data_IF_364005096387
#
_entry.id   IF_364005096387
#
_cell.length_a   1.000
_cell.length_b   1.000
_cell.length_c   1.000
_cell.angle_alpha   90.00
_cell.angle_beta   90.00
_cell.angle_gamma   90.00
#
_symmetry.space_group_name_H-M   'P 1'
#
loop_
_entity.id
_entity.type
_entity.pdbx_description
1 polymer ?
#
# COMPACT_ATOMS: atom_id res chain seq x y z
N UNK A 1 -28.61 3.58 -2.54
CA UNK A 1 -27.22 3.54 -2.18
C UNK A 1 -26.47 3.57 -3.24
N UNK A 2 -25.29 4.54 -3.59
CA UNK A 2 -24.57 4.27 -5.29
C UNK A 2 -23.34 3.34 -4.91
N UNK A 3 -23.41 2.21 -5.80
CA UNK A 3 -21.94 1.29 -5.98
C UNK A 3 -20.86 2.68 -6.41
N UNK A 4 -21.47 3.31 -6.86
CA UNK A 4 -20.04 4.40 -7.14
C UNK A 4 -19.22 5.17 -6.20
N UNK A 5 -19.90 5.48 -5.12
CA UNK A 5 -19.30 5.93 -3.58
C UNK A 5 -18.77 5.11 -3.07
N UNK A 6 -19.23 3.62 -2.54
CA UNK A 6 -18.25 2.78 -2.17
C UNK A 6 -17.26 1.97 -3.15
N UNK A 7 -17.15 2.16 -4.62
CA UNK A 7 -15.93 1.81 -5.23
C UNK A 7 -15.03 3.55 -5.33
N UNK A 8 -15.78 4.22 -4.91
CA UNK A 8 -14.58 5.78 -4.79
C UNK A 8 -13.81 5.22 -3.21
N UNK A 9 -14.59 5.33 -2.64
CA UNK A 9 -13.85 5.34 -0.99
C UNK A 9 -13.04 3.81 -1.62
N UNK A 10 -12.86 2.90 -1.87
CA UNK A 10 -12.10 1.68 -1.85
C UNK A 10 -10.74 2.19 -2.69
N UNK A 11 -11.04 2.87 -3.98
CA UNK A 11 -10.49 3.66 -4.53
C UNK A 11 -8.92 4.37 -3.77
N UNK A 12 -9.84 5.05 -2.87
CA UNK A 12 -9.24 6.01 -2.44
C UNK A 12 -8.69 5.38 -0.95
N UNK A 13 -8.79 4.02 -0.41
CA UNK A 13 -8.27 3.33 0.41
C UNK A 13 -6.99 2.82 -0.24
N UNK A 14 -7.22 2.12 -1.51
CA UNK A 14 -6.02 1.27 -2.21
C UNK A 14 -4.81 2.43 -2.66
N UNK A 15 -4.92 3.70 -2.76
CA UNK A 15 -3.99 4.70 -3.06
C UNK A 15 -3.37 4.62 -1.63
N UNK A 16 -3.99 4.76 -0.80
CA UNK A 16 -3.23 5.52 0.25
C UNK A 16 -2.28 4.10 1.24
N UNK A 17 -2.93 3.19 0.87
CA UNK A 17 -2.17 2.14 0.73
C UNK A 17 -1.05 1.70 0.18
N UNK A 18 -0.81 1.98 -0.68
CA UNK A 18 -0.14 1.95 -1.99
C UNK A 18 1.33 3.39 -1.41
N UNK A 19 0.67 4.10 -1.34
CA UNK A 19 1.21 5.46 -0.78
C UNK A 19 2.42 5.04 0.94
N UNK A 20 1.62 4.32 1.84
CA UNK A 20 1.71 3.86 2.82
C UNK A 20 3.30 2.85 2.24
N UNK A 21 2.96 2.29 1.31
CA UNK A 21 4.18 0.91 1.26
C UNK A 21 5.39 1.70 -0.01
N UNK A 22 4.90 2.78 -0.31
CA UNK A 22 5.88 3.50 -1.14
C UNK A 22 7.11 4.25 -0.24
N UNK A 23 6.08 4.50 0.90
CA UNK A 23 7.26 5.50 2.02
C UNK A 23 7.60 4.32 2.65
N UNK A 24 7.49 3.16 2.99
CA UNK A 24 7.90 2.08 3.84
C UNK A 24 9.58 1.69 2.81
N UNK A 25 9.21 1.70 1.42
CA UNK A 25 9.86 1.41 0.47
C UNK A 25 11.45 2.04 1.12
N UNK A 26 10.83 3.61 0.44
CA UNK A 26 11.86 4.95 0.48
C UNK A 26 12.63 4.81 1.89
N UNK A 27 12.17 4.14 2.84
CA UNK A 27 12.71 4.05 4.24
C UNK A 27 14.17 2.91 4.44
N UNK A 28 13.45 1.60 3.79
CA UNK A 28 14.30 0.92 3.55
C UNK A 28 15.55 1.65 2.71
N UNK A 29 15.27 1.56 1.78
CA UNK A 29 16.35 2.57 0.64
C UNK A 29 17.21 3.32 1.47
N UNK A 30 17.00 4.59 2.50
CA UNK A 30 17.46 5.18 3.25
C UNK A 30 18.03 4.19 4.10
N UNK A 31 18.00 3.33 4.52
CA UNK A 31 18.41 2.59 5.61
C UNK A 31 19.58 1.57 4.87
N UNK A 32 19.75 1.17 4.10
CA UNK A 32 20.44 0.41 3.05
C UNK A 32 21.84 1.41 3.00
N UNK A 33 21.33 2.78 2.36
CA UNK A 33 22.17 3.68 2.18
C UNK A 33 23.25 3.76 3.22
N UNK A 34 23.08 3.68 4.56
CA UNK A 34 23.37 4.17 5.79
C UNK A 34 24.04 2.80 6.05
N UNK A 35 23.94 1.49 5.67
CA UNK A 35 24.14 0.67 6.62
C UNK A 35 23.15 0.25 7.68
N UNK A 36 22.28 0.37 7.79
CA UNK A 36 21.50 0.35 8.82
C UNK A 36 20.74 -1.03 8.30
N UNK A 37 21.32 -2.31 8.55
CA UNK A 37 20.73 -3.61 7.87
C UNK A 37 19.27 -3.79 8.47
N UNK A 38 19.58 -3.78 10.25
CA UNK A 38 18.23 -4.36 10.65
C UNK A 38 17.10 -3.31 10.54
N UNK A 39 17.06 -2.06 10.41
CA UNK A 39 16.04 -1.34 10.13
C UNK A 39 15.41 -1.18 8.88
N UNK A 40 16.08 -1.54 7.49
CA UNK A 40 16.35 -1.83 6.72
C UNK A 40 14.79 -2.93 6.75
N UNK A 41 15.36 -4.10 7.26
CA UNK A 41 14.68 -5.63 6.78
C UNK A 41 13.10 -5.16 7.64
N UNK A 42 13.01 -4.07 9.11
CA UNK A 42 11.53 -3.99 9.35
C UNK A 42 10.91 -3.24 8.10
N UNK A 43 11.80 -2.54 7.72
CA UNK A 43 10.94 -1.48 7.01
C UNK A 43 10.59 -1.77 5.41
N UNK A 44 11.23 -2.85 5.05
CA UNK A 44 11.30 -4.02 3.82
C UNK A 44 9.54 -4.71 4.37
N UNK A 45 9.51 -5.38 5.77
CA UNK A 45 8.86 -6.09 6.22
C UNK A 45 7.23 -5.29 5.95
N UNK A 46 7.48 -3.92 6.97
CA UNK A 46 6.33 -3.14 6.67
C UNK A 46 6.06 -2.98 5.29
N UNK A 47 6.77 -2.50 4.42
CA UNK A 47 6.58 -2.57 3.04
C UNK A 47 5.27 -3.37 2.37
N UNK A 48 5.83 -4.85 2.52
CA UNK A 48 5.49 -5.99 2.21
C UNK A 48 4.21 -6.06 2.54
N UNK A 49 3.46 -5.78 4.18
CA UNK A 49 2.62 -6.08 4.58
C UNK A 49 1.56 -4.44 3.92
N UNK A 50 2.20 -3.64 3.35
CA UNK A 50 1.08 -2.40 3.44
C UNK A 50 0.93 -2.23 1.31
N UNK A 51 1.53 -3.34 0.71
CA UNK A 51 1.66 -4.02 -0.41
C UNK A 51 0.68 -4.93 -0.69
N UNK A 52 0.44 -5.90 0.63
CA UNK A 52 -0.32 -7.22 0.16
C UNK A 52 -1.81 -6.37 0.95
N UNK A 53 -1.96 -5.53 1.71
CA UNK A 53 -3.05 -4.84 2.04
C UNK A 53 -4.02 -3.72 0.79
N UNK A 54 -2.98 -3.17 0.20
CA UNK A 54 -3.15 -2.69 -0.97
C UNK A 54 -3.69 -3.21 -2.44
N UNK A 55 -2.87 -4.23 -2.60
CA UNK A 55 -3.32 -5.10 -3.49
C UNK A 55 -5.01 -5.70 -3.59
N UNK A 56 -5.31 -5.89 -2.25
CA UNK A 56 -6.39 -6.60 -1.33
C UNK A 56 -7.40 -5.57 -2.46
N UNK A 57 -7.51 -4.08 -1.30
CA UNK A 57 -8.26 -3.18 -2.11
C UNK A 57 -8.48 -2.93 -2.99
N UNK A 58 -7.21 -2.97 -4.07
CA UNK A 58 -7.10 -2.47 -5.55
C UNK A 58 -8.16 -3.50 -6.11
N UNK A 59 -7.86 -5.00 -6.03
CA UNK A 59 -8.40 -5.82 -6.28
C UNK A 59 -9.93 -5.53 -6.21
N UNK A 60 -10.71 -5.46 -4.68
CA UNK A 60 -12.27 -5.21 -4.65
C UNK A 60 -12.57 -4.02 -5.23
N UNK A 61 -11.79 -3.37 -4.73
CA UNK A 61 -12.22 -1.54 -5.78
C UNK A 61 -12.61 -1.77 -7.41
N UNK A 62 -11.80 -2.89 -7.92
CA UNK A 62 -11.65 -2.74 -9.40
C UNK A 62 -13.08 -3.76 -9.72
N UNK A 63 -13.20 -4.76 -8.81
CA UNK A 63 -14.80 -5.31 -8.81
C UNK A 63 -16.08 -4.27 -8.49
N UNK A 64 -16.29 -3.65 -7.75
CA UNK A 64 -16.87 -2.51 -7.71
C UNK A 64 -17.41 -1.62 -8.88
N UNK A 65 -16.00 -1.21 -9.41
CA UNK A 65 -16.15 -0.47 -10.42
C UNK A 65 -16.53 -0.90 -11.85
N UNK A 66 -16.34 -2.58 -12.09
CA UNK A 66 -17.11 -3.43 -12.58
C UNK A 66 -18.56 -3.70 -13.05
N UNK A 67 -18.71 -3.08 -11.94
CA UNK A 67 -20.63 -3.38 -11.83
C UNK A 67 -21.45 -2.07 -12.00
#
# INVERSE_FOLDING_TARGET
MSNTNEASDLHKQAASDHEAAAKHHRKAADCHDQNKLSDAKGSSTSAMDCYNTAQRHSATACECSAK
#
